data_IF_479037779445
#
_entry.id   IF_479037779445
#
_cell.length_a   1.000
_cell.length_b   1.000
_cell.length_c   1.000
_cell.angle_alpha   90.00
_cell.angle_beta   90.00
_cell.angle_gamma   90.00
#
_symmetry.space_group_name_H-M   'P 1'
#
loop_
_entity.id
_entity.type
_entity.pdbx_description
1 polymer ?
#
# COMPACT_ATOMS: atom_id res chain seq x y z
N UNK A 1 12.42 3.38 -7.12
CA UNK A 1 12.11 3.06 -7.57
C UNK A 1 11.70 4.23 -9.10
N UNK A 2 11.51 4.21 -9.77
CA UNK A 2 10.93 4.91 -10.83
C UNK A 2 9.34 4.86 -11.32
N UNK A 3 8.74 5.86 -11.62
CA UNK A 3 6.88 5.86 -11.59
C UNK A 3 6.75 4.69 -12.11
N UNK A 4 7.39 4.40 -13.00
CA UNK A 4 7.29 3.05 -14.17
C UNK A 4 7.59 1.51 -13.94
N UNK A 5 8.40 1.59 -12.96
CA UNK A 5 8.37 0.00 -12.11
C UNK A 5 7.55 0.09 -10.66
N UNK A 6 7.04 1.32 -10.21
CA UNK A 6 6.24 1.33 -9.37
C UNK A 6 5.01 0.76 -10.09
N UNK A 7 4.50 1.37 -10.74
CA UNK A 7 3.60 1.06 -12.01
C UNK A 7 2.76 -0.42 -12.15
N UNK A 8 4.51 -1.07 -12.76
CA UNK A 8 4.68 -2.02 -12.83
C UNK A 8 4.52 -3.60 -12.07
N UNK A 9 5.37 -2.83 -11.26
CA UNK A 9 4.83 -3.81 -9.93
C UNK A 9 3.53 -3.62 -8.96
N UNK A 10 2.67 -2.37 -9.31
CA UNK A 10 1.35 -2.47 -8.83
C UNK A 10 0.18 -3.54 -9.77
N UNK A 11 0.87 -3.94 -10.76
CA UNK A 11 0.14 -4.60 -12.22
C UNK A 11 0.04 -5.88 -11.93
N UNK A 12 1.45 -6.10 -10.42
CA UNK A 12 1.49 -7.77 -10.31
C UNK A 12 0.37 -7.87 -9.26
N UNK A 13 -0.75 -7.28 -8.59
CA UNK A 13 -1.42 -7.54 -7.86
C UNK A 13 -2.65 -8.03 -8.71
N UNK A 14 -2.66 -9.29 -7.96
CA UNK A 14 -4.33 -9.61 -8.72
C UNK A 14 -4.72 -10.82 -7.81
N UNK A 15 -6.10 -10.76 -7.43
CA UNK A 15 -6.81 -12.37 -6.82
C UNK A 15 -6.34 -13.31 -6.85
N UNK A 16 -5.96 -13.45 -8.00
CA UNK A 16 -5.38 -15.05 -7.95
C UNK A 16 -4.14 -15.55 -7.27
N UNK A 17 -3.40 -14.56 -6.81
CA UNK A 17 -1.63 -14.49 -6.15
C UNK A 17 -2.07 -14.52 -4.82
N UNK A 18 -2.80 -14.38 -4.16
CA UNK A 18 -3.62 -14.24 -2.64
C UNK A 18 -3.02 -15.72 -2.03
N UNK A 19 -3.09 -16.62 -2.62
CA UNK A 19 -2.86 -18.09 -2.41
C UNK A 19 -1.45 -18.59 -2.69
N UNK A 20 -0.51 -17.29 -2.88
CA UNK A 20 0.66 -17.49 -3.04
C UNK A 20 1.46 -16.85 -1.95
N UNK A 21 1.79 -17.74 -0.47
CA UNK A 21 2.83 -17.06 0.33
C UNK A 21 3.73 -16.28 0.22
N UNK A 22 4.44 -16.96 -0.41
CA UNK A 22 5.95 -16.49 -0.86
C UNK A 22 5.59 -14.74 -1.81
N UNK A 23 4.82 -14.75 -2.55
CA UNK A 23 4.49 -13.69 -3.30
C UNK A 23 3.49 -12.52 -2.32
N UNK A 24 2.47 -12.88 -1.63
CA UNK A 24 2.16 -12.28 -0.37
C UNK A 24 3.06 -11.93 0.68
N UNK A 25 4.22 -12.27 0.80
CA UNK A 25 4.62 -11.66 1.56
C UNK A 25 5.46 -10.70 1.03
N UNK A 26 5.86 -11.09 -0.17
CA UNK A 26 7.34 -10.38 -0.85
C UNK A 26 6.14 -8.71 -1.23
N UNK A 27 5.36 -9.02 -2.01
CA UNK A 27 4.58 -8.03 -2.57
C UNK A 27 4.01 -7.47 -1.42
N UNK A 28 3.67 -7.80 0.14
CA UNK A 28 3.27 -6.73 0.93
C UNK A 28 4.65 -6.04 1.68
N UNK A 29 5.64 -6.32 1.44
CA UNK A 29 7.05 -6.05 2.37
C UNK A 29 7.31 -5.33 1.28
N UNK A 30 6.98 -5.26 0.03
CA UNK A 30 7.88 -4.21 -0.94
C UNK A 30 6.79 -3.05 -1.27
N UNK A 31 5.38 -3.26 -1.27
CA UNK A 31 4.55 -2.13 -0.87
C UNK A 31 4.49 -1.16 0.31
N UNK A 32 4.90 -1.96 1.30
CA UNK A 32 4.81 -0.92 2.46
C UNK A 32 6.25 -0.58 2.46
N UNK A 33 7.72 -0.72 2.38
CA UNK A 33 8.82 -0.15 1.87
C UNK A 33 8.74 1.03 0.59
N UNK A 34 7.98 0.70 -0.44
CA UNK A 34 7.40 1.48 -1.35
C UNK A 34 6.78 3.22 -0.74
N UNK A 35 5.70 3.01 -0.14
CA UNK A 35 5.05 3.67 0.91
C UNK A 35 6.04 4.37 1.81
N UNK A 36 6.88 3.64 2.75
CA UNK A 36 7.80 4.06 3.80
C UNK A 36 9.31 5.30 3.32
N UNK A 37 9.59 4.72 1.92
CA UNK A 37 10.86 5.58 1.47
C UNK A 37 10.38 6.28 0.09
N UNK A 38 9.30 6.38 -0.55
CA UNK A 38 8.70 6.87 -1.69
C UNK A 38 7.46 7.15 -1.79
N UNK A 39 6.92 7.51 -0.40
CA UNK A 39 5.34 7.90 -0.13
C UNK A 39 4.76 9.07 -1.23
N UNK A 40 5.40 9.88 -1.66
CA UNK A 40 4.57 10.58 -2.67
C UNK A 40 4.77 10.03 -4.56
N UNK A 41 5.59 9.43 -4.16
CA UNK A 41 5.21 8.77 -5.49
C UNK A 41 4.56 7.36 -5.85
N UNK A 42 4.81 6.57 -4.82
CA UNK A 42 4.04 5.44 -4.52
C UNK A 42 2.34 6.08 -4.76
N UNK A 43 2.05 6.96 -3.46
CA UNK A 43 0.27 7.64 -4.03
C UNK A 43 0.31 8.31 -5.14
N UNK A 44 1.01 8.73 -5.77
CA UNK A 44 0.90 9.19 -6.91
C UNK A 44 0.83 8.22 -8.06
N UNK A 45 1.67 7.03 -7.91
CA UNK A 45 1.42 5.99 -9.17
C UNK A 45 -0.22 5.24 -8.97
N UNK A 46 -0.26 4.91 -7.62
CA UNK A 46 -1.55 4.44 -7.38
C UNK A 46 -3.17 4.94 -7.97
N UNK A 47 -2.39 6.01 -7.73
CA UNK A 47 -3.62 6.94 -8.05
C UNK A 47 -3.96 7.42 -9.36
N UNK A 48 -2.65 7.64 -10.45
CA UNK A 48 -2.80 7.89 -11.73
C UNK A 48 -3.00 6.31 -12.49
N UNK A 49 -2.34 5.01 -12.00
CA UNK A 49 -2.77 3.79 -12.42
C UNK A 49 -4.47 3.24 -11.76
N UNK A 50 -5.05 3.90 -11.19
CA UNK A 50 -6.42 3.18 -10.52
C UNK A 50 -7.35 2.79 -11.01
N UNK A 51 -7.42 2.98 -12.38
CA UNK A 51 -7.99 2.20 -13.70
C UNK A 51 -7.40 0.99 -14.27
N UNK A 52 -5.94 1.20 -14.27
CA UNK A 52 -5.03 -0.43 -15.02
C UNK A 52 -4.63 -1.64 -13.53
N UNK A 53 -5.23 -1.15 -12.52
CA UNK A 53 -4.88 -1.95 -11.37
C UNK A 53 -5.90 -2.67 -10.79
N UNK A 54 -5.09 -3.76 -9.74
CA UNK A 54 -6.42 -4.57 -9.23
C UNK A 54 -6.44 -3.26 -7.62
N UNK A 55 -7.19 -2.06 -7.64
CA UNK A 55 -6.74 -1.61 -6.82
C UNK A 55 -7.34 -1.81 -4.70
N UNK A 56 -8.68 -2.47 -5.44
CA UNK A 56 -8.85 -3.57 -3.87
C UNK A 56 -7.96 -4.16 -3.88
N UNK A 57 -7.14 -5.07 -4.65
CA UNK A 57 -6.41 -5.76 -3.75
C UNK A 57 -4.86 -5.20 -3.13
N UNK A 58 -4.36 -3.97 -4.01
CA UNK A 58 -3.67 -2.82 -2.90
C UNK A 58 -3.96 -2.23 -1.45
N UNK A 59 -5.42 -1.94 -1.49
CA UNK A 59 -6.18 -2.02 -0.28
C UNK A 59 -6.57 -2.85 0.64
N UNK A 60 -6.50 -4.37 0.35
CA UNK A 60 -6.39 -5.24 0.97
C UNK A 60 -4.68 -5.63 1.57
N UNK A 61 -4.08 -5.94 0.97
CA UNK A 61 -2.80 -5.69 1.63
C UNK A 61 -2.50 -4.45 2.51
N UNK A 62 -3.05 -3.06 1.93
CA UNK A 62 -2.74 -2.23 3.07
C UNK A 62 -3.22 -2.13 4.66
N UNK A 63 -4.54 -2.99 4.46
CA UNK A 63 -5.59 -3.13 5.50
C UNK A 63 -4.78 -4.44 6.66
N UNK A 64 -3.94 -5.25 5.72
CA UNK A 64 -3.26 -6.60 6.18
C UNK A 64 -2.09 -6.31 6.16
N UNK A 65 -1.32 -5.88 7.30
CA UNK A 65 0.27 -6.45 7.05
C UNK A 65 0.67 -7.29 7.78
N UNK A 66 1.75 -7.75 6.90
CA UNK A 66 1.86 -9.62 6.88
C UNK A 66 3.17 -9.14 8.26
N UNK A 67 3.77 -7.89 8.24
CA UNK A 67 5.19 -7.82 9.15
C UNK A 67 5.17 -6.94 10.31
N UNK A 68 5.48 -7.76 11.09
CA UNK A 68 5.38 -6.94 12.86
C UNK A 68 6.37 -5.45 12.34
N UNK A 69 7.01 -5.52 11.65
CA UNK A 69 8.17 -4.94 11.84
C UNK A 69 7.91 -3.14 10.83
N UNK A 70 6.36 -2.96 10.43
CA UNK A 70 6.00 -2.04 9.97
C UNK A 70 5.74 -1.02 10.63
N UNK A 71 6.13 0.63 10.68
CA UNK A 71 5.33 1.77 11.46
C UNK A 71 4.56 2.03 11.13
N UNK A 72 3.49 1.50 11.09
CA UNK A 72 1.73 1.74 10.35
C UNK A 72 1.52 3.70 10.86
N UNK A 73 2.00 3.96 12.20
CA UNK A 73 1.93 5.33 12.76
C UNK A 73 2.55 6.27 11.84
N UNK A 74 3.90 5.75 11.56
CA UNK A 74 4.44 6.50 10.50
C UNK A 74 4.19 6.95 9.21
N UNK A 75 3.39 5.83 9.05
CA UNK A 75 3.33 5.79 7.53
C UNK A 75 2.44 6.57 6.87
N UNK A 76 1.09 6.42 8.63
CA UNK A 76 -0.07 7.47 8.11
C UNK A 76 0.74 8.68 8.19
N UNK A 77 1.65 9.05 8.70
CA UNK A 77 1.91 10.22 9.08
C UNK A 77 2.80 10.85 7.86
N UNK A 78 3.12 10.12 7.22
CA UNK A 78 4.22 9.84 5.83
C UNK A 78 3.32 10.61 4.60
N UNK A 79 2.30 9.27 4.44
CA UNK A 79 1.00 9.72 3.41
C UNK A 79 -0.07 10.73 3.98
N UNK A 80 -0.13 11.26 4.87
CA UNK A 80 -0.95 12.26 4.93
C UNK A 80 -0.39 13.78 4.97
N UNK A 81 1.11 13.85 5.02
CA UNK A 81 2.12 15.09 4.16
C UNK A 81 2.21 15.22 3.27
N UNK A 82 1.63 14.02 1.89
CA UNK A 82 1.81 14.51 0.57
C UNK A 82 1.01 15.28 0.25
N UNK A 83 0.95 16.41 -0.35
CA UNK A 83 0.32 17.68 -0.85
C UNK A 83 -0.99 17.29 -1.15
N UNK A 84 -1.16 16.32 -2.65
CA UNK A 84 -2.63 16.61 -2.93
C UNK A 84 -3.27 15.86 -2.19
N UNK A 85 -4.47 15.91 -1.48
CA UNK A 85 -5.88 15.88 -1.46
C UNK A 85 -6.33 14.85 -2.48
N UNK A 86 -6.94 13.38 -2.55
CA UNK A 86 -7.37 12.55 -3.11
C UNK A 86 -8.30 11.30 -2.63
N UNK A 87 -9.06 10.91 -3.42
CA UNK A 87 -10.05 10.02 -3.10
C UNK A 87 -8.60 8.41 -2.64
N UNK A 88 -8.09 8.14 -3.14
CA UNK A 88 -7.11 7.14 -3.40
C UNK A 88 -6.24 7.51 -2.21
N UNK A 89 -5.61 8.56 -1.86
CA UNK A 89 -4.83 9.28 -0.45
C UNK A 89 -5.76 8.61 0.67
N UNK A 90 -6.91 9.22 0.80
CA UNK A 90 -7.90 9.15 1.65
C UNK A 90 -8.15 7.36 2.11
N UNK A 91 -8.44 6.54 0.90
CA UNK A 91 -9.02 5.57 1.46
C UNK A 91 -7.31 4.46 1.88
N UNK A 92 -5.92 4.79 1.06
CA UNK A 92 -4.80 4.34 2.00
C UNK A 92 -4.97 4.63 3.43
N UNK A 93 -5.03 6.01 3.69
CA UNK A 93 -4.90 6.01 4.99
C UNK A 93 -5.87 5.52 6.16
N UNK A 94 -7.08 5.33 5.90
CA UNK A 94 -8.40 4.72 6.10
C UNK A 94 -7.87 3.01 6.52
N UNK A 95 -7.85 2.77 5.10
CA UNK A 95 -6.81 1.81 5.58
C UNK A 95 -6.15 1.01 6.31
N UNK A 96 -4.54 1.99 6.58
CA UNK A 96 -3.22 1.87 7.74
C UNK A 96 -4.46 1.89 8.72
N UNK A 97 -5.40 2.87 8.93
CA UNK A 97 -5.56 3.01 10.48
C UNK A 97 -6.56 1.72 10.95
N UNK A 98 -7.15 1.22 10.06
CA UNK A 98 -7.77 -0.27 9.86
C UNK A 98 -7.06 -1.26 10.58
N UNK A 99 -5.51 -1.14 9.93
CA UNK A 99 -4.56 -2.32 10.05
C UNK A 99 -4.23 -1.56 11.52
N UNK A 100 -3.70 -0.49 11.76
CA UNK A 100 -2.89 -0.28 12.83
C UNK A 100 -3.90 -0.66 14.03
N UNK A 101 -5.41 -0.41 14.10
CA UNK A 101 -6.47 -0.36 15.14
C UNK A 101 -6.75 -2.45 15.57
N UNK A 102 -6.06 -2.87 14.37
CA UNK A 102 -6.03 -4.44 14.29
C UNK A 102 -4.84 -4.85 15.05
N UNK A 103 -3.54 -4.64 14.79
CA UNK A 103 -2.55 -4.49 15.25
C UNK A 103 -2.86 -4.43 17.29
N UNK A 104 -2.83 -3.41 17.85
CA UNK A 104 -3.29 -2.97 19.01
C UNK A 104 -4.43 -3.60 19.62
N UNK A 105 -4.65 -4.83 19.17
CA UNK A 105 -5.98 -5.72 19.77
C UNK A 105 -5.39 -6.92 19.71
N UNK A 106 -4.51 -7.42 19.23
CA UNK A 106 -3.35 -8.70 19.63
C UNK A 106 -2.80 -8.86 20.82
#
# INVERSE_FOLDING_TARGET
MTQREISNFLLTFGQECRNNVEYSEWSNELLFSLLDKQTELTVRTIEKEEKNIELEEIFFVLKNPIHDGIDIKNLIGKVNKVKFNTRVKKEIIDRLKTAESLLNQK
#
